data_IF_526169891796
#
_entry.id   IF_526169891796
#
_cell.length_a   1.000
_cell.length_b   1.000
_cell.length_c   1.000
_cell.angle_alpha   90.00
_cell.angle_beta   90.00
_cell.angle_gamma   90.00
#
_symmetry.space_group_name_H-M   'P 1'
#
loop_
_entity.id
_entity.type
_entity.pdbx_description
1 polymer ?
#
# COMPACT_ATOMS: atom_id res chain seq x y z
N UNK A 1 -60.77 -13.27 10.00
CA UNK A 1 -59.84 -12.05 9.15
C UNK A 1 -59.63 -11.36 10.65
N UNK A 2 -58.03 -10.80 11.13
CA UNK A 2 -57.68 -9.96 12.14
C UNK A 2 -56.09 -9.93 11.89
N UNK A 3 -55.65 -8.90 10.62
CA UNK A 3 -54.32 -9.14 10.03
C UNK A 3 -53.84 -8.38 11.77
N UNK A 4 -52.89 -8.69 12.07
CA UNK A 4 -51.45 -8.33 13.39
C UNK A 4 -49.91 -8.42 12.20
N UNK A 5 -50.13 -6.56 11.99
CA UNK A 5 -48.56 -7.02 11.53
C UNK A 5 -47.49 -6.60 12.29
N UNK A 6 -47.01 -7.03 12.77
CA UNK A 6 -45.87 -6.81 13.37
C UNK A 6 -44.14 -6.47 12.68
N UNK A 7 -44.28 -5.10 12.49
CA UNK A 7 -43.01 -4.38 12.17
C UNK A 7 -42.07 -4.48 12.76
N UNK A 8 -41.12 -5.48 12.61
CA UNK A 8 -39.62 -5.71 13.33
C UNK A 8 -38.60 -5.31 12.83
N UNK A 9 -38.70 -3.19 13.40
CA UNK A 9 -37.50 -2.78 12.66
C UNK A 9 -36.49 -3.90 12.60
N UNK A 10 -35.52 -4.26 11.73
CA UNK A 10 -34.47 -4.96 11.66
C UNK A 10 -33.29 -3.61 11.71
N UNK A 11 -32.88 -3.34 13.10
CA UNK A 11 -31.99 -2.15 13.22
C UNK A 11 -30.69 -2.64 12.26
N UNK A 12 -30.61 -1.93 11.01
CA UNK A 12 -29.02 -1.94 10.83
C UNK A 12 -28.20 -1.43 11.11
N UNK A 13 -27.49 -2.03 12.11
CA UNK A 13 -25.60 -1.51 12.47
C UNK A 13 -25.22 -1.77 11.38
N UNK A 14 -24.94 -0.41 10.38
CA UNK A 14 -24.07 -0.17 10.11
C UNK A 14 -22.63 0.02 10.84
N UNK A 15 -22.43 -1.04 11.05
CA UNK A 15 -20.60 -1.04 11.44
C UNK A 15 -20.21 -0.73 10.25
N UNK A 16 -19.64 1.00 10.63
CA UNK A 16 -18.89 1.52 9.46
C UNK A 16 -17.35 0.99 9.66
N UNK A 17 -17.37 -0.27 8.37
CA UNK A 17 -15.97 -0.38 8.86
C UNK A 17 -15.37 0.70 8.08
N UNK A 18 -14.89 1.43 8.99
CA UNK A 18 -13.30 2.96 8.85
C UNK A 18 -12.37 1.88 8.32
N UNK A 19 -12.41 1.47 6.52
CA UNK A 19 -11.64 1.20 5.89
C UNK A 19 -10.63 2.43 6.10
N UNK A 20 -9.44 2.16 6.96
CA UNK A 20 -8.55 2.80 6.42
C UNK A 20 -7.84 3.59 5.44
N UNK A 21 -8.52 4.50 4.61
CA UNK A 21 -8.18 4.75 3.29
C UNK A 21 -6.55 4.92 3.52
N UNK A 22 -6.27 4.39 2.15
CA UNK A 22 -4.70 3.89 1.78
C UNK A 22 -4.19 5.56 1.78
N UNK A 23 -2.71 5.43 2.47
CA UNK A 23 -2.44 6.88 2.96
C UNK A 23 -1.38 7.06 1.63
N UNK A 24 -2.06 8.00 1.18
CA UNK A 24 -0.92 8.80 -0.14
C UNK A 24 -0.10 10.02 0.22
N UNK A 25 1.40 9.32 0.00
CA UNK A 25 2.32 9.73 -0.16
C UNK A 25 2.64 10.97 -0.30
N UNK A 26 2.73 12.04 0.36
CA UNK A 26 3.42 13.29 -0.31
C UNK A 26 4.89 13.45 -1.23
N UNK A 27 4.78 14.60 -2.16
CA UNK A 27 6.03 14.62 -2.78
C UNK A 27 7.22 14.24 -2.37
N UNK A 28 7.39 14.56 -1.24
CA UNK A 28 8.81 14.31 -0.09
C UNK A 28 9.13 12.74 0.24
N UNK A 29 7.83 12.15 1.27
CA UNK A 29 7.87 10.61 0.93
C UNK A 29 7.96 10.05 -0.16
N UNK A 30 7.29 10.18 -1.36
CA UNK A 30 7.66 9.52 -2.69
C UNK A 30 9.13 9.46 -2.85
N UNK A 31 10.00 10.62 -2.90
CA UNK A 31 11.20 10.61 -3.32
C UNK A 31 11.88 9.90 -2.11
N UNK A 32 11.54 9.74 -0.80
CA UNK A 32 12.62 8.80 -0.01
C UNK A 32 12.16 7.06 -0.30
N UNK A 33 10.96 6.92 -0.65
CA UNK A 33 10.69 5.60 -0.94
C UNK A 33 11.52 5.29 -2.30
N UNK A 34 11.95 6.18 -3.43
CA UNK A 34 12.34 5.88 -4.40
C UNK A 34 13.61 5.86 -4.67
N UNK A 35 14.40 6.77 -3.42
CA UNK A 35 15.44 6.67 -3.24
C UNK A 35 16.42 5.37 -2.77
N UNK A 36 15.29 4.82 -1.27
CA UNK A 36 15.36 3.58 -1.01
C UNK A 36 15.59 2.54 -2.07
N UNK A 37 13.94 2.31 -3.10
CA UNK A 37 13.77 1.42 -4.17
C UNK A 37 15.23 1.66 -4.93
N UNK A 38 15.15 2.93 -5.37
CA UNK A 38 16.99 3.02 -6.47
C UNK A 38 18.10 2.00 -5.98
N UNK A 39 18.51 2.55 -4.55
CA UNK A 39 19.71 2.00 -3.66
C UNK A 39 19.73 0.70 -3.82
N UNK A 40 18.14 0.09 -2.82
CA UNK A 40 17.99 -1.61 -3.16
C UNK A 40 18.18 -2.30 -4.67
N UNK A 41 17.42 -1.15 -5.59
CA UNK A 41 17.71 -1.77 -6.94
C UNK A 41 19.40 -2.06 -7.18
N UNK A 42 19.95 -1.28 -7.36
CA UNK A 42 21.59 -1.02 -7.72
C UNK A 42 22.07 -1.72 -7.11
N UNK A 43 22.31 -2.22 -5.71
CA UNK A 43 22.31 -3.71 -4.54
C UNK A 43 22.13 -4.66 -5.39
N UNK A 44 21.06 -4.85 -5.91
CA UNK A 44 20.57 -6.04 -6.74
C UNK A 44 20.74 -6.29 -8.00
N UNK A 45 21.78 -5.40 -8.56
CA UNK A 45 21.98 -5.18 -9.99
C UNK A 45 20.76 -5.32 -11.15
N UNK A 46 19.54 -4.63 -10.89
CA UNK A 46 18.31 -4.25 -10.90
C UNK A 46 18.05 -2.78 -11.42
N UNK A 47 16.81 -2.18 -11.87
CA UNK A 47 16.43 -1.10 -11.97
C UNK A 47 15.24 -1.20 -11.64
N UNK A 48 15.06 0.34 -10.97
CA UNK A 48 13.61 0.48 -10.34
C UNK A 48 12.77 1.21 -11.31
N UNK A 49 11.63 0.47 -11.69
CA UNK A 49 10.86 0.87 -12.41
C UNK A 49 9.51 1.74 -12.08
N UNK A 50 8.83 1.79 -10.72
CA UNK A 50 8.19 2.67 -10.15
C UNK A 50 7.51 2.27 -8.68
N UNK A 51 7.24 3.40 -8.06
CA UNK A 51 6.75 2.99 -6.96
C UNK A 51 5.34 3.55 -6.85
N UNK A 52 4.45 2.26 -5.80
CA UNK A 52 2.87 2.77 -5.68
C UNK A 52 2.43 4.19 -5.24
N UNK A 53 3.35 4.87 -4.41
CA UNK A 53 3.16 5.96 -3.61
C UNK A 53 1.55 6.01 -2.99
N UNK A 54 1.26 4.68 -2.63
CA UNK A 54 0.05 4.02 -1.54
C UNK A 54 0.87 2.95 -0.70
N UNK A 55 0.65 4.18 0.75
CA UNK A 55 0.50 2.78 1.77
C UNK A 55 -0.54 2.38 2.38
N UNK A 56 -0.93 0.85 1.68
CA UNK A 56 -2.24 0.40 2.48
C UNK A 56 -1.95 -0.57 3.67
N UNK A 57 -1.14 -0.59 3.69
CA UNK A 57 -0.69 -1.01 5.38
C UNK A 57 0.16 -0.12 6.46
N UNK A 58 -0.68 0.17 7.48
CA UNK A 58 -0.12 1.16 8.39
C UNK A 58 1.15 0.64 9.06
N UNK A 59 2.39 -0.08 7.99
CA UNK A 59 3.59 0.10 8.04
C UNK A 59 4.96 0.82 7.89
N UNK A 60 4.49 1.98 7.25
CA UNK A 60 4.71 3.17 6.63
C UNK A 60 6.01 2.63 5.27
N UNK A 61 5.64 1.55 4.71
CA UNK A 61 5.97 0.87 3.80
C UNK A 61 5.03 1.56 2.56
N UNK A 62 5.69 1.19 1.03
CA UNK A 62 5.09 1.22 0.20
C UNK A 62 5.40 -0.28 -1.13
N UNK A 63 4.92 -0.21 -2.32
CA UNK A 63 4.97 -1.37 -2.90
C UNK A 63 5.79 -0.64 -3.84
N UNK A 64 7.49 -1.37 -4.39
CA UNK A 64 7.99 -0.66 -5.34
C UNK A 64 8.53 -1.82 -6.50
N UNK A 65 8.39 -1.63 -7.65
CA UNK A 65 8.44 -2.64 -8.59
C UNK A 65 9.99 -2.77 -8.85
N UNK A 66 10.58 -3.16 -9.30
CA UNK A 66 12.16 -3.08 -10.09
C UNK A 66 12.19 -4.57 -10.44
N UNK A 67 12.67 -3.84 -11.73
CA UNK A 67 13.15 -5.34 -12.96
C UNK A 67 14.95 -5.77 -12.72
N UNK A 68 15.26 -6.53 -13.11
CA UNK A 68 16.19 -7.87 -13.43
C UNK A 68 17.17 -6.94 -14.85
N UNK A 69 18.09 -7.28 -15.20
CA UNK A 69 18.61 -6.99 -16.62
C UNK A 69 17.79 -8.57 -17.47
N UNK A 70 17.10 -9.66 -17.37
CA UNK A 70 16.30 -9.63 -17.66
C UNK A 70 15.24 -9.67 -17.87
N UNK A 71 15.05 -8.38 -17.69
CA UNK A 71 13.40 -7.39 -17.31
C UNK A 71 12.50 -8.16 -16.18
N UNK A 72 12.49 -9.48 -15.45
CA UNK A 72 11.98 -9.92 -14.68
C UNK A 72 11.93 -8.72 -13.74
N UNK A 73 10.52 -8.96 -13.43
CA UNK A 73 10.00 -7.52 -12.11
C UNK A 73 9.66 -8.23 -10.75
N UNK A 74 10.26 -7.59 -10.01
CA UNK A 74 9.88 -8.20 -8.53
C UNK A 74 9.42 -6.65 -7.52
N UNK A 75 8.39 -6.98 -6.66
CA UNK A 75 8.24 -6.02 -6.19
C UNK A 75 9.20 -6.04 -4.35
N UNK A 76 8.94 -4.76 -3.82
CA UNK A 76 10.23 -4.89 -2.82
C UNK A 76 9.06 -3.85 -2.33
N UNK A 77 9.33 -3.86 -0.34
CA UNK A 77 8.48 -2.79 0.61
C UNK A 77 9.28 -2.11 0.44
N UNK A 78 9.52 -0.69 0.48
CA UNK A 78 10.45 0.67 0.70
C UNK A 78 9.73 1.62 1.57
N UNK A 79 10.57 1.91 2.98
CA UNK A 79 10.12 2.53 3.72
C UNK A 79 9.99 4.47 2.85
N UNK A 80 8.99 5.16 3.53
CA UNK A 80 8.87 6.52 3.22
C UNK A 80 9.01 7.38 3.96
N UNK A 81 9.58 6.86 5.33
CA UNK A 81 10.18 7.91 6.28
C UNK A 81 11.49 7.80 6.84
N UNK A 82 12.04 6.85 5.58
CA UNK A 82 13.72 6.80 6.05
C UNK A 82 13.87 5.55 4.67
N UNK A 83 15.18 5.92 4.30
CA UNK A 83 16.28 5.16 3.15
C UNK A 83 16.21 3.88 3.63
N UNK A 84 15.16 3.01 2.83
CA UNK A 84 15.50 1.47 3.23
C UNK A 84 14.39 1.02 2.17
N UNK A 85 14.65 -0.80 2.12
CA UNK A 85 13.15 -1.78 1.39
C UNK A 85 14.01 -2.71 2.59
N UNK A 86 12.89 -3.42 3.18
CA UNK A 86 12.69 -5.01 3.23
C UNK A 86 12.55 -5.68 1.97
N UNK A 87 13.30 -6.82 2.49
CA UNK A 87 13.09 -8.30 1.46
C UNK A 87 11.99 -8.64 1.80
N UNK A 88 11.00 -8.67 1.34
CA UNK A 88 10.11 -10.05 1.07
C UNK A 88 10.81 -11.26 1.36
#
# INVERSE_FOLDING_TARGET
MKLIIRTTMISLLALAAHGEEPYKLTSAESKIAELGATNYAKTSNATLISCSNLCTRDDHHVACTIADKAGARSEVQCSYKSEGCKKQ
#
